data_IF_597470013309
#
_entry.id   IF_597470013309
#
_cell.length_a   1.000
_cell.length_b   1.000
_cell.length_c   1.000
_cell.angle_alpha   90.00
_cell.angle_beta   90.00
_cell.angle_gamma   90.00
#
_symmetry.space_group_name_H-M   'P 1'
#
loop_
_entity.id
_entity.type
_entity.pdbx_description
1 polymer ?
#
# COMPACT_ATOMS: atom_id res chain seq x y z
N UNK A 1 33.66 -53.88 55.82
CA UNK A 1 32.81 -53.60 55.80
C UNK A 1 32.18 -52.36 56.29
N UNK A 2 32.81 -52.17 57.99
CA UNK A 2 32.92 -51.22 58.40
C UNK A 2 33.02 -49.64 58.33
N UNK A 3 34.64 -49.72 56.95
CA UNK A 3 34.54 -48.49 56.60
C UNK A 3 34.15 -48.18 55.57
N UNK A 4 33.40 -49.22 54.91
CA UNK A 4 32.75 -48.76 53.41
C UNK A 4 31.29 -48.12 53.91
N UNK A 5 30.62 -48.54 55.22
CA UNK A 5 29.76 -47.67 55.79
C UNK A 5 29.45 -46.63 56.21
N UNK A 6 30.90 -46.53 56.52
CA UNK A 6 30.81 -44.91 57.32
C UNK A 6 31.97 -43.48 56.00
N UNK A 7 32.09 -44.14 54.91
CA UNK A 7 32.73 -43.36 53.89
C UNK A 7 30.92 -43.47 52.81
N UNK A 8 30.01 -43.60 53.22
CA UNK A 8 28.70 -43.97 52.31
C UNK A 8 27.75 -43.33 53.07
N UNK A 9 27.65 -43.27 54.35
CA UNK A 9 26.89 -42.18 55.01
C UNK A 9 27.75 -40.75 55.62
N UNK A 10 29.04 -40.55 55.33
CA UNK A 10 29.75 -39.27 54.80
C UNK A 10 29.33 -38.62 53.11
N UNK A 11 29.54 -39.43 52.39
CA UNK A 11 29.20 -38.94 50.75
C UNK A 11 27.88 -38.43 51.30
N UNK A 12 26.44 -39.23 51.30
CA UNK A 12 25.14 -38.68 51.54
C UNK A 12 24.93 -37.50 52.77
N UNK A 13 25.77 -37.43 53.48
CA UNK A 13 25.73 -35.89 54.64
C UNK A 13 26.39 -34.80 53.58
N UNK A 14 27.14 -34.50 52.80
CA UNK A 14 27.83 -33.81 51.83
C UNK A 14 26.92 -33.55 50.38
N UNK A 15 25.78 -34.80 50.10
CA UNK A 15 25.17 -34.24 49.13
C UNK A 15 24.20 -33.81 49.59
N UNK A 16 23.48 -34.36 50.69
CA UNK A 16 22.15 -33.68 51.38
C UNK A 16 22.72 -32.05 51.78
N UNK A 17 23.75 -32.10 52.45
CA UNK A 17 24.06 -30.29 52.67
C UNK A 17 24.21 -29.48 51.18
N UNK A 18 25.24 -29.77 50.45
CA UNK A 18 25.33 -29.60 49.25
C UNK A 18 24.16 -29.18 48.46
N UNK A 19 23.02 -29.83 48.34
CA UNK A 19 21.20 -29.69 47.76
C UNK A 19 20.54 -28.75 48.51
N UNK A 20 20.85 -28.77 50.47
CA UNK A 20 20.39 -28.04 50.95
C UNK A 20 21.17 -26.57 51.06
N UNK A 21 22.23 -26.78 50.62
CA UNK A 21 22.91 -24.84 50.28
C UNK A 21 22.49 -24.25 48.88
N UNK A 22 22.13 -25.23 48.00
CA UNK A 22 21.63 -24.46 46.81
C UNK A 22 20.60 -24.64 46.86
N UNK A 23 19.69 -25.46 47.67
CA UNK A 23 17.77 -25.16 47.88
C UNK A 23 18.02 -23.68 48.23
N UNK A 24 18.19 -23.23 49.29
CA UNK A 24 18.63 -21.95 50.49
C UNK A 24 19.16 -20.52 48.88
N UNK A 25 19.79 -21.00 48.60
CA UNK A 25 19.83 -19.86 46.87
C UNK A 25 19.24 -19.48 46.32
N UNK A 26 18.62 -21.08 46.24
CA UNK A 26 17.40 -20.32 45.30
C UNK A 26 16.56 -19.73 45.35
N UNK A 27 15.72 -20.25 47.02
CA UNK A 27 14.72 -19.31 47.50
C UNK A 27 15.20 -17.51 47.89
N UNK A 28 16.60 -17.71 47.74
CA UNK A 28 17.26 -15.88 48.28
C UNK A 28 17.14 -15.50 46.98
N UNK A 29 17.71 -15.72 45.78
CA UNK A 29 17.35 -15.36 44.65
C UNK A 29 15.46 -15.39 44.32
N UNK A 30 14.95 -16.49 44.36
CA UNK A 30 13.63 -15.70 44.23
C UNK A 30 12.89 -14.58 45.14
N UNK A 31 13.53 -14.35 46.43
CA UNK A 31 12.42 -14.13 47.55
C UNK A 31 13.65 -12.16 47.10
N UNK A 32 14.44 -12.43 46.58
CA UNK A 32 15.13 -10.85 45.81
C UNK A 32 14.67 -10.42 44.85
N UNK A 33 14.17 -11.09 43.62
CA UNK A 33 13.03 -11.09 42.75
C UNK A 33 11.81 -10.45 42.84
N UNK A 34 11.45 -11.56 43.65
CA UNK A 34 9.82 -10.62 44.32
C UNK A 34 9.82 -9.65 44.92
N UNK A 35 11.20 -9.74 45.77
CA UNK A 35 11.40 -7.95 46.28
C UNK A 35 10.91 -7.27 44.99
N UNK A 36 12.10 -7.04 44.51
CA UNK A 36 12.46 -6.21 43.54
C UNK A 36 11.21 -6.05 42.52
N UNK A 37 10.58 -7.12 42.23
CA UNK A 37 9.29 -6.49 41.65
C UNK A 37 8.23 -6.30 42.14
N UNK A 38 7.73 -6.38 43.34
CA UNK A 38 6.93 -5.50 44.50
C UNK A 38 7.34 -4.10 44.14
N UNK A 39 8.80 -3.74 44.39
CA UNK A 39 8.61 -2.11 45.02
C UNK A 39 9.12 -1.69 43.01
N UNK A 40 9.22 -2.73 41.66
CA UNK A 40 9.20 -2.31 40.98
C UNK A 40 7.68 -0.96 40.54
N UNK A 41 8.25 0.34 40.12
CA UNK A 41 7.31 0.64 39.99
C UNK A 41 6.30 0.76 38.97
N UNK A 42 4.78 0.24 38.96
CA UNK A 42 3.94 0.01 38.55
C UNK A 42 3.43 1.32 38.06
N UNK A 43 3.67 1.68 36.34
CA UNK A 43 3.05 2.23 35.28
C UNK A 43 1.66 2.89 36.04
N UNK A 44 1.80 4.19 36.39
CA UNK A 44 0.84 4.60 36.93
C UNK A 44 -0.63 4.67 35.34
N UNK A 45 -1.65 3.51 35.42
CA UNK A 45 -2.28 3.70 34.54
C UNK A 45 -2.87 5.03 34.57
N UNK A 46 -2.74 5.91 33.07
CA UNK A 46 -3.00 6.86 33.10
C UNK A 46 -4.66 7.38 32.84
N UNK A 47 -5.01 7.37 34.34
CA UNK A 47 -6.66 7.40 34.68
C UNK A 47 -7.30 8.87 34.17
N UNK A 48 -7.20 9.25 33.56
CA UNK A 48 -7.83 10.35 33.40
C UNK A 48 -8.79 10.23 32.04
N UNK A 49 -10.14 10.45 32.59
CA UNK A 49 -11.40 10.58 32.05
C UNK A 49 -11.65 11.84 31.53
N UNK A 50 -11.77 11.90 30.10
CA UNK A 50 -12.20 13.49 29.41
C UNK A 50 -12.70 13.03 28.05
N UNK A 51 -13.37 14.16 27.75
CA UNK A 51 -14.33 14.03 26.89
C UNK A 51 -13.79 15.81 25.34
N UNK A 52 -14.27 15.64 24.43
CA UNK A 52 -13.96 17.17 24.00
C UNK A 52 -15.30 17.96 23.89
N UNK A 53 -15.05 19.17 24.23
CA UNK A 53 -15.88 20.03 24.72
C UNK A 53 -16.36 20.23 26.05
N UNK A 54 -16.25 19.28 27.51
CA UNK A 54 -15.66 19.13 28.42
C UNK A 54 -14.48 20.29 29.31
N UNK A 55 -14.57 20.78 30.48
CA UNK A 55 -13.68 21.27 31.42
C UNK A 55 -12.67 19.98 32.03
N UNK A 56 -11.55 20.23 31.50
CA UNK A 56 -10.22 19.29 32.41
C UNK A 56 -10.59 19.55 33.87
N UNK A 57 -10.58 18.18 34.18
CA UNK A 57 -11.32 18.38 35.85
C UNK A 57 -9.97 17.73 36.78
N UNK A 58 -9.00 17.91 36.31
CA UNK A 58 -7.34 17.17 36.87
C UNK A 58 -6.69 18.72 37.14
N UNK A 59 -5.37 18.52 37.76
CA UNK A 59 -4.53 19.47 37.46
C UNK A 59 -3.63 19.72 36.70
N UNK A 60 -3.12 20.78 36.51
CA UNK A 60 -2.14 21.33 35.22
C UNK A 60 -1.46 20.20 34.63
N UNK A 61 -1.77 20.03 33.93
CA UNK A 61 -0.99 18.66 32.85
C UNK A 61 0.32 19.28 31.97
N UNK A 62 1.08 18.55 32.16
CA UNK A 62 2.84 18.91 31.65
C UNK A 62 3.09 17.88 31.24
N UNK A 63 3.98 18.08 29.74
CA UNK A 63 4.27 16.70 29.27
C UNK A 63 5.50 16.36 29.78
N UNK A 64 5.84 14.78 30.54
CA UNK A 64 7.34 14.47 31.20
C UNK A 64 8.13 13.81 30.59
N UNK A 65 7.87 14.13 29.17
CA UNK A 65 9.13 13.63 28.28
C UNK A 65 8.66 13.84 26.93
N UNK A 66 9.62 13.78 25.88
CA UNK A 66 9.07 14.44 24.35
C UNK A 66 8.43 12.89 24.17
N UNK A 67 7.43 13.12 23.40
CA UNK A 67 6.95 12.19 22.67
C UNK A 67 5.96 12.60 21.16
N UNK A 68 5.49 11.87 20.33
CA UNK A 68 4.85 12.23 19.57
C UNK A 68 3.41 12.06 19.24
N UNK A 69 2.51 12.89 18.50
CA UNK A 69 1.10 13.58 18.65
C UNK A 69 0.46 12.47 17.58
N UNK A 70 0.05 11.19 17.44
CA UNK A 70 -0.03 10.08 16.73
C UNK A 70 -1.40 10.49 16.06
N UNK A 71 -1.61 10.59 14.99
CA UNK A 71 -2.98 10.34 13.50
C UNK A 71 -3.44 9.26 14.19
N UNK A 72 -4.91 9.48 14.26
CA UNK A 72 -6.10 7.86 14.12
C UNK A 72 -5.76 7.52 12.90
N UNK A 73 -5.66 6.05 12.90
CA UNK A 73 -6.00 5.11 11.57
C UNK A 73 -7.07 5.89 10.53
N UNK A 74 -8.36 6.37 10.76
CA UNK A 74 -9.00 6.98 10.34
C UNK A 74 -8.40 8.12 9.48
N UNK A 75 -7.90 9.22 9.89
CA UNK A 75 -7.24 10.45 9.55
C UNK A 75 -6.26 9.40 8.68
N UNK A 76 -5.62 8.47 8.80
CA UNK A 76 -3.98 7.90 7.75
C UNK A 76 -4.97 7.56 7.14
N UNK A 77 -5.69 6.95 6.73
CA UNK A 77 -7.01 6.42 6.00
C UNK A 77 -6.96 7.78 5.19
N UNK A 78 -7.72 8.60 5.17
CA UNK A 78 -8.40 9.86 4.58
C UNK A 78 -7.22 10.27 3.97
N UNK A 79 -5.98 10.48 4.31
CA UNK A 79 -4.51 11.15 3.72
C UNK A 79 -4.12 9.64 2.73
N UNK A 80 -4.09 8.95 3.06
CA UNK A 80 -4.07 7.83 1.98
C UNK A 80 -4.60 7.92 1.15
N UNK A 81 -6.16 7.70 1.07
CA UNK A 81 -7.35 7.36 0.63
C UNK A 81 -6.88 8.60 -0.81
N UNK A 82 -6.68 10.03 -0.20
CA UNK A 82 -6.36 11.68 -0.69
C UNK A 82 -5.69 11.61 -1.92
N UNK A 83 -4.18 10.89 -1.11
CA UNK A 83 -3.24 10.58 -2.04
C UNK A 83 -3.40 9.65 -3.26
N UNK A 84 -4.04 8.28 -2.53
CA UNK A 84 -4.13 7.59 -4.07
C UNK A 84 -4.97 8.10 -5.36
N UNK A 85 -5.47 9.20 -5.01
CA UNK A 85 -6.88 9.96 -6.26
C UNK A 85 -5.77 10.49 -6.88
N UNK A 86 -4.16 11.31 -6.82
CA UNK A 86 -3.09 11.62 -7.51
C UNK A 86 -2.32 10.33 -8.17
N UNK A 87 -2.65 9.07 -7.83
CA UNK A 87 -1.60 7.70 -8.24
C UNK A 87 -2.10 7.95 -9.89
N UNK A 88 -0.63 7.97 -10.40
CA UNK A 88 -1.12 7.46 -11.95
C UNK A 88 -0.17 6.56 -12.29
N UNK A 89 -1.18 5.49 -12.61
CA UNK A 89 0.02 4.18 -13.10
C UNK A 89 0.68 4.18 -14.41
N UNK A 90 1.19 3.01 -14.33
CA UNK A 90 2.55 2.85 -15.73
C UNK A 90 2.09 2.12 -16.25
N UNK A 91 1.94 2.43 -17.26
CA UNK A 91 2.08 1.42 -19.33
C UNK A 91 3.15 1.19 -19.86
N UNK A 92 3.86 0.15 -20.13
CA UNK A 92 5.09 -0.23 -21.04
C UNK A 92 4.09 -0.01 -22.83
N UNK A 93 4.37 1.07 -23.35
CA UNK A 93 4.06 0.74 -24.81
C UNK A 93 4.93 0.30 -25.75
N UNK A 94 4.80 -1.17 -26.33
CA UNK A 94 5.01 -2.11 -27.24
C UNK A 94 5.06 -0.54 -28.54
N UNK A 95 6.00 -0.17 -28.90
CA UNK A 95 6.03 0.59 -30.40
C UNK A 95 6.12 -0.07 -31.51
N UNK A 96 6.81 -1.39 -31.44
CA UNK A 96 6.63 -2.24 -32.62
C UNK A 96 5.79 -3.03 -32.63
N UNK A 97 4.33 -3.11 -31.89
CA UNK A 97 3.10 -4.01 -32.28
C UNK A 97 2.64 -3.75 -33.24
N UNK A 98 2.47 -2.34 -33.09
CA UNK A 98 1.52 -1.29 -34.37
C UNK A 98 2.05 -2.10 -35.83
N UNK A 99 3.50 -2.02 -36.05
CA UNK A 99 4.10 -2.12 -37.33
C UNK A 99 3.84 -3.88 -38.27
N UNK A 100 3.84 -4.19 -36.38
CA UNK A 100 4.16 -6.24 -36.76
C UNK A 100 2.54 -6.54 -37.53
N UNK A 101 1.70 -5.44 -36.32
CA UNK A 101 0.02 -5.95 -36.74
C UNK A 101 -0.30 -5.45 -38.37
N UNK A 102 0.43 -4.31 -38.71
CA UNK A 102 0.09 -3.76 -40.02
C UNK A 102 0.85 -4.39 -41.18
N UNK A 103 1.86 -4.85 -41.17
CA UNK A 103 2.58 -5.95 -41.97
C UNK A 103 1.63 -7.22 -41.77
N UNK A 104 1.96 -7.46 -40.98
CA UNK A 104 0.23 -9.19 -40.66
C UNK A 104 -0.73 -8.53 -41.88
N UNK A 105 -1.74 -7.47 -41.40
CA UNK A 105 -2.95 -7.20 -42.04
C UNK A 105 -2.78 -6.97 -43.59
N UNK A 106 -1.34 -6.30 -43.96
CA UNK A 106 -1.31 -6.45 -45.43
C UNK A 106 -0.98 -7.29 -45.32
N UNK A 107 0.12 -8.03 -45.75
CA UNK A 107 0.38 -9.47 -46.16
C UNK A 107 -0.58 -10.69 -46.23
N UNK A 108 -1.67 -10.46 -45.45
CA UNK A 108 -2.66 -11.78 -45.11
C UNK A 108 -4.09 -11.51 -46.59
N UNK A 109 -4.14 -9.54 -46.32
CA UNK A 109 -5.18 -9.13 -47.28
C UNK A 109 -4.84 -8.38 -48.13
N UNK A 110 -3.54 -8.44 -48.57
CA UNK A 110 -3.11 -8.24 -50.37
C UNK A 110 -3.81 -9.06 -51.14
N UNK A 111 -4.24 -8.00 -52.23
CA UNK A 111 -4.87 -8.81 -53.29
C UNK A 111 -6.40 -9.90 -53.00
N UNK A 112 -7.45 -9.56 -51.74
CA UNK A 112 -7.63 -10.54 -51.30
C UNK A 112 -9.01 -9.05 -51.10
N UNK A 113 -8.43 -8.33 -50.47
CA UNK A 113 -9.63 -6.40 -50.22
C UNK A 113 -9.50 -5.94 -50.92
N UNK A 114 -10.45 -5.27 -51.69
CA UNK A 114 -10.15 -3.39 -52.42
C UNK A 114 -9.52 -2.67 -51.53
N UNK A 115 -8.68 -2.14 -52.55
CA UNK A 115 -8.00 -0.91 -51.99
C UNK A 115 -8.27 -0.18 -51.30
N UNK A 116 -9.44 0.50 -51.64
CA UNK A 116 -9.85 1.64 -51.01
C UNK A 116 -10.54 1.00 -49.38
N UNK A 117 -10.73 -0.35 -48.99
CA UNK A 117 -11.06 -0.78 -47.89
C UNK A 117 -9.64 -1.14 -47.02
N UNK A 118 -8.81 -1.53 -48.11
CA UNK A 118 -7.48 -1.86 -47.32
C UNK A 118 -6.68 -1.05 -46.40
N UNK A 119 -7.02 0.32 -47.28
CA UNK A 119 -6.03 1.65 -47.04
C UNK A 119 -7.20 2.07 -45.67
N UNK A 120 -8.27 1.96 -45.59
CA UNK A 120 -9.16 2.49 -44.70
C UNK A 120 -9.06 1.68 -43.44
N UNK A 121 -8.35 0.23 -43.28
CA UNK A 121 -8.46 -0.58 -42.28
C UNK A 121 -6.85 -0.19 -41.83
N UNK A 122 -6.26 0.01 -42.63
CA UNK A 122 -4.69 0.46 -42.07
C UNK A 122 -4.69 1.58 -41.75
N UNK A 123 -5.33 2.67 -42.05
CA UNK A 123 -5.33 3.83 -41.02
C UNK A 123 -5.75 4.21 -40.12
N UNK A 124 -7.11 2.79 -39.78
CA UNK A 124 -7.66 3.07 -38.91
C UNK A 124 -7.15 2.32 -37.38
N UNK A 125 -6.04 1.01 -37.77
CA UNK A 125 -5.51 0.21 -37.11
C UNK A 125 -4.12 1.08 -37.11
N UNK A 126 -3.79 1.97 -37.98
CA UNK A 126 -2.26 3.05 -37.30
C UNK A 126 -3.18 4.20 -36.09
N UNK A 127 -4.22 4.57 -36.34
CA UNK A 127 -4.81 5.29 -35.10
C UNK A 127 -5.14 4.66 -34.13
N UNK A 128 -5.73 3.95 -33.93
CA UNK A 128 -5.69 2.52 -32.76
C UNK A 128 -4.47 2.65 -32.01
N UNK A 129 -3.37 2.01 -32.60
CA UNK A 129 -2.47 2.18 -32.05
C UNK A 129 -1.85 3.17 -31.47
N UNK A 130 -2.21 4.17 -32.00
CA UNK A 130 -0.88 5.56 -31.99
C UNK A 130 -2.38 5.98 -30.57
N UNK A 131 -3.36 5.58 -30.43
CA UNK A 131 -3.92 5.69 -28.89
C UNK A 131 -3.67 4.74 -28.19
N UNK A 132 -3.35 3.89 -28.25
CA UNK A 132 -2.81 2.34 -27.44
C UNK A 132 -4.15 1.65 -27.04
N UNK A 133 -3.72 0.12 -27.35
CA UNK A 133 -4.86 -0.18 -26.83
C UNK A 133 -4.40 -1.19 -25.42
N UNK A 134 -5.21 -1.57 -24.40
CA UNK A 134 -4.82 -1.93 -23.14
C UNK A 134 -6.14 -3.30 -22.90
N UNK A 135 -6.10 -4.25 -21.77
CA UNK A 135 -6.40 -4.87 -21.39
C UNK A 135 -7.65 -4.32 -20.94
N UNK A 136 -8.82 -4.92 -21.05
CA UNK A 136 -9.95 -4.22 -20.75
C UNK A 136 -10.44 -4.81 -18.99
N UNK A 137 -10.00 -5.81 -18.76
CA UNK A 137 -10.08 -6.02 -16.89
C UNK A 137 -9.23 -5.04 -16.43
N UNK A 138 -7.86 -4.60 -16.69
CA UNK A 138 -6.59 -3.88 -15.98
C UNK A 138 -7.80 -2.26 -16.41
N UNK A 139 -7.99 -2.03 -16.90
CA UNK A 139 -8.81 -0.42 -17.62
C UNK A 139 -9.92 -0.81 -16.24
N UNK A 140 -11.06 -0.98 -16.54
CA UNK A 140 -11.80 -1.38 -15.58
C UNK A 140 -11.45 -0.81 -14.04
N UNK A 141 -10.66 -1.96 -13.26
CA UNK A 141 -9.86 -1.95 -12.28
C UNK A 141 -9.56 -0.36 -11.41
N UNK A 142 -8.60 -0.33 -13.00
CA UNK A 142 -8.17 1.23 -12.78
C UNK A 142 -9.36 2.70 -12.65
N UNK A 143 -10.35 2.40 -13.20
CA UNK A 143 -11.30 3.46 -13.46
C UNK A 143 -12.41 3.18 -11.83
N UNK A 144 -12.61 1.91 -11.55
CA UNK A 144 -12.75 1.55 -10.61
C UNK A 144 -12.32 2.05 -9.17
N UNK A 145 -10.90 2.20 -9.43
CA UNK A 145 -10.14 3.24 -8.13
C UNK A 145 -10.19 4.48 -8.50
N UNK A 146 -10.66 5.10 -9.39
CA UNK A 146 -10.99 6.49 -9.84
C UNK A 146 -9.59 7.25 -10.41
N UNK A 147 -8.64 6.30 -11.11
CA UNK A 147 -7.56 6.80 -11.97
C UNK A 147 -8.03 7.22 -12.99
N UNK A 148 -7.93 8.59 -13.54
CA UNK A 148 -8.03 9.47 -14.32
C UNK A 148 -6.71 9.11 -15.63
N UNK A 149 -5.73 9.07 -15.30
CA UNK A 149 -4.58 9.19 -16.29
C UNK A 149 -4.02 7.80 -15.68
N UNK A 150 -3.26 7.77 -17.24
CA UNK A 150 -1.78 6.71 -17.31
C UNK A 150 -0.86 7.62 -17.86
N UNK A 151 0.54 6.89 -17.33
CA UNK A 151 1.14 7.27 -17.87
C UNK A 151 2.47 6.42 -18.38
N UNK A 152 2.95 6.64 -19.67
CA UNK A 152 3.41 5.87 -21.07
C UNK A 152 4.99 6.06 -21.08
N UNK A 153 5.52 4.70 -20.68
CA UNK A 153 6.77 4.41 -21.09
C UNK A 153 7.21 3.66 -22.21
N UNK A 154 7.75 4.63 -22.82
CA UNK A 154 8.30 4.02 -24.10
C UNK A 154 9.76 3.98 -24.50
N UNK A 155 10.82 2.78 -24.50
CA UNK A 155 12.20 2.59 -24.08
C UNK A 155 12.14 2.77 -22.77
N UNK A 156 11.95 2.66 -22.12
CA UNK A 156 12.59 3.24 -20.76
C UNK A 156 12.38 4.65 -20.41
N UNK A 157 11.54 5.44 -21.22
CA UNK A 157 11.56 6.73 -20.68
C UNK A 157 9.93 6.98 -20.92
N UNK A 158 9.41 8.37 -19.82
CA UNK A 158 8.17 8.49 -20.02
C UNK A 158 7.75 9.40 -21.04
N UNK A 159 7.36 8.78 -21.70
CA UNK A 159 6.73 9.26 -23.26
C UNK A 159 5.56 10.46 -22.89
N UNK A 160 4.88 10.26 -21.51
CA UNK A 160 4.09 11.65 -20.98
C UNK A 160 2.96 10.95 -20.28
N UNK A 161 1.79 11.70 -20.02
CA UNK A 161 0.58 11.16 -19.21
C UNK A 161 -0.47 11.21 -19.83
N UNK A 162 -1.24 10.49 -20.22
CA UNK A 162 -2.59 10.12 -21.35
C UNK A 162 -3.94 9.87 -20.30
N UNK A 163 -4.80 11.04 -20.96
CA UNK A 163 -6.21 10.65 -20.17
C UNK A 163 -6.63 8.84 -20.38
N UNK A 164 -7.28 8.65 -19.05
CA UNK A 164 -7.02 7.28 -19.01
C UNK A 164 -8.40 6.51 -20.40
N UNK A 165 -9.33 7.76 -20.44
CA UNK A 165 -10.08 7.81 -21.64
C UNK A 165 -9.98 7.85 -23.09
N UNK A 166 -8.87 7.92 -23.39
CA UNK A 166 -8.51 8.52 -24.17
C UNK A 166 -8.23 6.83 -25.07
N UNK A 167 -7.30 5.99 -24.33
CA UNK A 167 -7.14 4.21 -24.96
C UNK A 167 -8.08 3.49 -25.34
N UNK A 168 -7.64 2.67 -25.91
CA UNK A 168 -8.67 1.81 -26.31
C UNK A 168 -8.75 0.48 -25.56
N UNK A 169 -9.43 -0.17 -25.06
CA UNK A 169 -9.93 -1.46 -25.04
C UNK A 169 -9.89 -2.34 -26.18
N UNK A 170 -9.50 -3.44 -26.62
CA UNK A 170 -9.74 -4.63 -27.39
C UNK A 170 -10.81 -4.24 -28.40
N UNK A 171 -12.03 -4.30 -27.60
CA UNK A 171 -13.76 -4.46 -27.74
C UNK A 171 -13.56 -2.77 -28.33
N UNK A 172 -13.72 -1.60 -27.92
CA UNK A 172 -14.06 -0.28 -28.09
C UNK A 172 -12.69 -0.17 -29.59
N UNK A 173 -11.46 -1.02 -29.84
CA UNK A 173 -11.11 -0.53 -30.74
C UNK A 173 -11.19 -1.42 -32.14
N UNK A 174 -12.26 -2.40 -31.81
CA UNK A 174 -12.69 -3.31 -32.60
C UNK A 174 -13.93 -2.52 -33.25
N UNK A 175 -14.54 -2.15 -32.34
CA UNK A 175 -16.04 -1.12 -31.89
C UNK A 175 -15.33 -0.11 -33.44
N UNK A 176 -14.60 0.80 -32.95
CA UNK A 176 -13.87 1.74 -33.86
C UNK A 176 -13.60 1.58 -35.40
N UNK A 177 -12.96 0.22 -35.49
CA UNK A 177 -12.63 0.06 -36.65
C UNK A 177 -14.07 0.01 -37.50
N UNK A 178 -15.33 -0.11 -37.01
CA UNK A 178 -16.26 -0.40 -38.02
C UNK A 178 -16.84 0.82 -38.00
N UNK A 179 -16.24 2.19 -37.32
CA UNK A 179 -17.61 2.80 -37.31
C UNK A 179 -17.25 3.64 -38.78
N UNK A 180 -18.54 4.31 -38.65
CA UNK A 180 -18.51 4.76 -40.54
C UNK A 180 -18.75 4.09 -41.39
N UNK A 181 -18.42 2.49 -40.66
CA UNK A 181 -18.50 1.15 -42.51
C UNK A 181 -19.51 1.45 -43.31
N UNK A 182 -19.94 1.18 -44.69
CA UNK A 182 -20.88 0.61 -45.09
C UNK A 182 -21.27 -0.89 -44.60
N UNK A 183 -23.10 -1.23 -44.80
CA UNK A 183 -23.31 -2.45 -44.01
C UNK A 183 -22.60 -3.35 -45.18
N UNK A 184 -22.47 -3.12 -46.33
CA UNK A 184 -21.99 -4.16 -47.42
C UNK A 184 -20.16 -4.15 -47.08
N UNK A 185 -19.53 -3.38 -46.64
CA UNK A 185 -17.99 -3.10 -46.04
C UNK A 185 -18.02 -3.85 -45.12
N UNK A 186 -18.52 -3.37 -43.62
CA UNK A 186 -19.20 -4.27 -42.74
C UNK A 186 -18.64 -6.31 -42.78
N UNK A 187 -19.95 -5.97 -43.52
CA UNK A 187 -19.76 -7.90 -44.47
C UNK A 187 -18.79 -8.27 -45.00
N UNK A 188 -18.12 -7.41 -45.50
CA UNK A 188 -16.47 -7.87 -46.30
C UNK A 188 -15.37 -7.74 -45.04
N UNK A 189 -15.57 -7.21 -44.27
CA UNK A 189 -14.40 -7.30 -43.42
C UNK A 189 -14.60 -8.16 -41.88
N UNK A 190 -16.11 -8.43 -41.95
CA UNK A 190 -15.86 -9.77 -40.95
C UNK A 190 -15.58 -10.62 -41.31
N UNK A 191 -15.35 -11.22 -42.70
CA UNK A 191 -14.98 -12.52 -43.26
C UNK A 191 -13.56 -12.62 -42.95
N UNK A 192 -12.62 -11.17 -42.93
CA UNK A 192 -11.56 -11.36 -42.47
C UNK A 192 -10.97 -11.56 -41.15
N UNK A 193 -12.49 -11.99 -39.96
CA UNK A 193 -11.76 -11.93 -38.55
C UNK A 193 -11.17 -10.54 -37.94
N UNK A 194 -11.12 -9.74 -38.27
CA UNK A 194 -10.30 -8.05 -38.21
C UNK A 194 -9.63 -8.36 -36.66
N UNK A 195 -10.95 -9.23 -35.64
CA UNK A 195 -9.79 -9.17 -34.52
C UNK A 195 -8.56 -9.37 -33.96
N UNK A 196 -7.96 -10.25 -35.19
CA UNK A 196 -6.73 -10.63 -35.14
C UNK A 196 -5.38 -9.91 -35.42
N UNK A 197 -6.19 -8.74 -35.87
CA UNK A 197 -4.86 -7.27 -35.98
C UNK A 197 -5.09 -6.49 -34.75
N UNK A 198 -6.15 -6.60 -33.85
CA UNK A 198 -6.74 -5.79 -32.70
C UNK A 198 -5.51 -6.76 -31.37
N UNK A 199 -4.47 -6.00 -31.14
CA UNK A 199 -4.05 -6.48 -29.68
C UNK A 199 -3.02 -5.44 -28.95
N UNK A 200 -3.07 -5.56 -27.84
CA UNK A 200 -2.77 -4.74 -26.32
C UNK A 200 -1.06 -4.78 -27.23
N UNK A 201 -1.12 -3.32 -26.42
CA UNK A 201 0.16 -2.76 -26.74
C UNK A 201 0.27 -1.58 -25.82
N UNK A 202 -0.22 -1.15 -24.64
CA UNK A 202 -0.15 -0.74 -23.84
C UNK A 202 -0.06 -2.05 -22.70
N UNK A 203 1.15 -2.20 -22.16
CA UNK A 203 0.88 -3.55 -21.32
C UNK A 203 0.96 -2.95 -19.53
N UNK A 204 0.65 -2.73 -19.17
CA UNK A 204 0.26 -2.45 -17.50
C UNK A 204 1.69 -2.91 -16.79
N UNK A 205 2.38 -1.65 -16.19
CA UNK A 205 3.50 -2.26 -15.22
C UNK A 205 3.70 -2.24 -13.91
N UNK A 206 2.63 -3.21 -14.09
CA UNK A 206 2.51 -3.83 -12.50
C UNK A 206 3.37 -3.31 -11.29
N UNK A 207 4.71 -3.85 -11.43
CA UNK A 207 6.07 -3.43 -10.64
C UNK A 207 6.40 -2.24 -10.09
N UNK A 208 6.15 -1.41 -11.16
CA UNK A 208 6.61 -0.22 -10.92
C UNK A 208 5.60 1.03 -10.54
N UNK A 209 4.10 0.82 -11.04
CA UNK A 209 3.26 1.33 -10.31
C UNK A 209 2.87 0.99 -8.82
N UNK A 210 3.60 -0.05 -8.30
CA UNK A 210 3.28 0.02 -7.26
C UNK A 210 4.68 0.18 -6.52
N UNK A 211 5.72 0.09 -6.67
CA UNK A 211 6.65 0.96 -6.23
C UNK A 211 6.04 1.99 -6.18
N UNK A 212 5.86 3.14 -6.84
CA UNK A 212 5.54 4.41 -7.09
C UNK A 212 4.16 4.68 -6.06
N UNK A 213 3.20 3.62 -5.80
CA UNK A 213 2.63 3.63 -4.82
C UNK A 213 2.54 3.51 -3.72
N UNK A 214 3.55 2.56 -3.43
CA UNK A 214 4.60 2.56 -1.85
C UNK A 214 5.43 3.70 -2.17
N UNK A 215 5.50 4.20 -2.47
CA UNK A 215 6.55 5.68 -2.55
C UNK A 215 5.49 6.45 -2.24
N UNK A 216 4.61 6.71 -2.51
CA UNK A 216 3.38 7.88 -2.68
C UNK A 216 2.77 7.47 -1.36
N UNK A 217 2.77 6.63 -0.61
CA UNK A 217 1.79 5.83 0.71
C UNK A 217 2.99 6.30 1.91
N UNK A 218 4.48 6.15 1.19
CA UNK A 218 5.47 6.24 2.57
C UNK A 218 5.34 7.72 3.30
N UNK A 219 5.11 8.72 2.05
CA UNK A 219 4.91 10.43 2.51
C UNK A 219 3.91 10.54 3.63
N UNK A 220 3.14 9.62 3.99
CA UNK A 220 2.02 10.00 4.74
C UNK A 220 2.72 10.09 5.97
N UNK A 221 3.02 11.10 6.60
CA UNK A 221 3.31 10.28 8.48
C UNK A 221 2.05 10.30 9.26
N UNK A 222 2.76 9.14 10.23
CA UNK A 222 2.04 9.03 11.07
C UNK A 222 1.41 9.82 12.51
N UNK A 223 2.63 10.95 12.17
CA UNK A 223 2.20 12.06 13.38
C UNK A 223 2.51 13.28 13.18
N UNK A 224 1.30 13.96 13.42
CA UNK A 224 0.95 15.58 13.78
C UNK A 224 2.13 16.48 13.83
N UNK A 225 3.09 15.79 14.73
CA UNK A 225 3.88 16.85 15.54
C UNK A 225 4.84 16.28 16.72
N UNK A 226 5.53 16.80 17.25
CA UNK A 226 6.29 16.99 18.88
C UNK A 226 5.49 17.45 19.63
N UNK A 227 5.62 17.04 21.00
CA UNK A 227 5.10 17.61 22.39
C UNK A 227 6.59 17.78 22.82
N UNK A 228 7.14 18.78 23.34
CA UNK A 228 8.47 18.60 23.92
C UNK A 228 8.38 18.47 25.49
N UNK A 229 9.25 17.73 26.48
CA UNK A 229 9.39 17.97 27.76
C UNK A 229 9.30 19.32 28.51
N UNK A 230 8.35 19.10 29.39
CA UNK A 230 8.03 20.82 30.13
C UNK A 230 6.87 21.20 29.25
N UNK A 231 6.31 21.15 28.04
CA UNK A 231 5.29 21.81 27.83
C UNK A 231 4.02 21.25 28.43
N UNK A 232 3.27 22.81 28.01
CA UNK A 232 2.04 22.68 29.13
C UNK A 232 1.13 22.21 27.87
N UNK A 233 0.29 21.19 28.81
CA UNK A 233 -0.96 20.50 27.50
C UNK A 233 -2.21 21.00 28.05
N UNK A 234 -2.66 21.17 29.27
CA UNK A 234 -4.11 21.71 29.47
C UNK A 234 -3.96 21.76 31.17
N UNK A 235 -4.90 22.58 31.22
CA UNK A 235 -4.75 23.09 33.15
C UNK A 235 -6.58 23.10 33.21
N UNK A 236 -6.73 22.94 34.58
CA UNK A 236 -7.58 23.04 35.54
C UNK A 236 -8.53 23.67 35.09
N UNK A 237 -10.33 23.45 34.84
CA UNK A 237 -11.19 24.17 34.19
C UNK A 237 -11.09 24.23 32.52
N UNK A 238 -10.37 24.62 31.68
CA UNK A 238 -10.00 24.93 30.39
C UNK A 238 -10.95 23.49 29.93
N UNK A 239 -11.59 23.76 28.67
CA UNK A 239 -12.44 23.35 28.26
C UNK A 239 -11.38 22.43 26.98
N UNK A 240 -11.41 21.05 27.36
CA UNK A 240 -10.62 20.11 26.25
C UNK A 240 -11.03 20.68 24.79
N UNK A 241 -10.11 20.79 23.91
CA UNK A 241 -10.10 20.85 22.78
C UNK A 241 -9.94 19.58 21.89
N UNK A 242 -9.92 19.52 20.89
CA UNK A 242 -9.67 18.72 19.83
C UNK A 242 -8.39 18.26 19.62
N UNK A 243 -7.47 19.27 19.62
CA UNK A 243 -6.28 18.93 19.79
C UNK A 243 -5.32 18.60 21.12
N UNK A 244 -5.55 18.73 22.27
CA UNK A 244 -5.53 18.55 23.12
C UNK A 244 -6.00 17.19 23.65
N UNK A 245 -7.14 16.31 23.00
CA UNK A 245 -7.37 15.06 23.39
C UNK A 245 -6.09 14.29 22.15
N UNK A 246 -6.34 14.93 21.38
CA UNK A 246 -5.05 14.04 20.41
C UNK A 246 -3.46 13.85 20.75
N UNK A 247 -3.18 15.30 21.67
CA UNK A 247 -2.14 15.08 23.01
C UNK A 247 -2.13 14.60 23.85
N UNK A 248 -3.61 14.21 25.07
CA UNK A 248 -3.50 13.39 26.04
C UNK A 248 -3.38 12.13 25.27
N UNK A 249 -4.07 11.22 24.18
CA UNK A 249 -4.04 9.96 23.71
C UNK A 249 -2.88 9.94 23.62
N UNK A 250 -2.01 10.45 22.89
CA UNK A 250 -0.71 10.30 22.39
C UNK A 250 0.22 10.00 23.17
N UNK A 251 -0.04 10.64 25.01
CA UNK A 251 0.62 10.15 25.96
C UNK A 251 0.58 8.73 26.82
N UNK A 252 -0.68 8.32 26.18
CA UNK A 252 -1.02 7.22 26.49
C UNK A 252 -0.41 5.64 26.41
N UNK A 253 -0.31 6.20 25.25
CA UNK A 253 0.56 4.83 24.11
C UNK A 253 2.37 5.03 24.87
#
# INVERSE_FOLDING_TARGET
LHLILLIQKSMKHKFTQQSFTLAIKIVAVICSLGIIFYFMPRAKNFGYTFEVGRPWQYELLTASFDFPIYKSDKEIKKEEDSLLTKFVPYFNLNGDCAKEQLDKFSEETDNKLDARLHAFVAKRLKEIYAKGVVNFTQLEKLKDFGVKEISVITKNVVAGVSPIDDVFTTIEAYDYLFQDVSDVDTKTLRTFNMNRYIVENLIYDEKKSEQVKEELLSTVSRTYGLVQAGERIIDRGEIVTENDYKIINSLKI
#
